data_IF_506172739901
#
_entry.id   IF_506172739901
#
_cell.length_a   1.000
_cell.length_b   1.000
_cell.length_c   1.000
_cell.angle_alpha   90.00
_cell.angle_beta   90.00
_cell.angle_gamma   90.00
#
_symmetry.space_group_name_H-M   'P 1'
#
loop_
_entity.id
_entity.type
_entity.pdbx_description
1 polymer ?
#
# COMPACT_ATOMS: atom_id res chain seq x y z
N UNK A 1 5.38 10.09 10.19
CA UNK A 1 3.77 10.58 9.64
C UNK A 1 3.38 11.93 9.60
N UNK A 2 3.20 12.37 8.02
CA UNK A 2 2.78 13.66 7.96
C UNK A 2 1.54 13.63 8.34
N UNK A 3 1.34 14.48 9.65
CA UNK A 3 0.04 15.12 9.99
C UNK A 3 -0.67 16.21 9.69
N UNK A 4 -1.48 16.32 8.44
CA UNK A 4 -2.27 17.67 8.03
C UNK A 4 -3.06 17.21 7.34
N UNK A 5 -4.34 18.41 7.33
CA UNK A 5 -5.22 18.35 6.77
C UNK A 5 -5.14 18.02 5.09
N UNK A 6 -6.57 17.78 5.04
CA UNK A 6 -6.99 16.65 3.17
C UNK A 6 -6.55 17.92 2.51
N UNK A 7 -6.06 18.37 1.51
CA UNK A 7 -5.90 19.15 0.13
C UNK A 7 -4.66 19.79 -0.17
N UNK A 8 -3.36 19.48 0.81
CA UNK A 8 -2.46 20.41 0.86
C UNK A 8 -1.47 19.72 -0.32
N UNK A 9 -2.17 18.96 -1.59
CA UNK A 9 -1.41 19.06 -2.86
C UNK A 9 -0.48 17.87 -2.53
N UNK A 10 -0.44 17.17 -1.53
CA UNK A 10 0.75 16.09 -0.89
C UNK A 10 0.79 14.80 -2.43
N UNK A 11 -0.56 14.81 -2.83
CA UNK A 11 -0.81 13.69 -4.04
C UNK A 11 -0.23 14.19 -4.96
N UNK A 12 -0.61 15.04 -5.26
CA UNK A 12 0.33 16.00 -6.81
C UNK A 12 1.81 15.80 -6.22
N UNK A 13 2.41 16.31 -5.31
CA UNK A 13 3.90 15.95 -4.98
C UNK A 13 4.00 14.99 -4.92
N UNK A 14 3.44 13.68 -4.80
CA UNK A 14 4.13 12.45 -5.01
C UNK A 14 3.73 11.90 -6.35
N UNK A 15 2.73 12.08 -6.63
CA UNK A 15 3.03 12.02 -8.32
C UNK A 15 3.86 12.47 -8.64
N UNK A 16 4.19 13.86 -8.65
CA UNK A 16 4.96 15.02 -9.12
C UNK A 16 6.68 14.39 -9.39
N UNK A 17 6.77 13.72 -7.98
CA UNK A 17 8.33 13.06 -7.93
C UNK A 17 8.46 12.06 -8.85
N UNK A 18 7.09 11.10 -8.74
CA UNK A 18 7.22 9.87 -9.54
C UNK A 18 7.83 9.97 -11.00
N UNK A 19 6.61 11.05 -11.61
CA UNK A 19 6.86 11.37 -13.07
C UNK A 19 7.99 11.65 -13.45
N UNK A 20 8.56 12.82 -12.26
CA UNK A 20 9.91 13.48 -12.54
C UNK A 20 10.75 12.45 -12.54
N UNK A 21 11.25 11.64 -11.85
CA UNK A 21 11.99 10.59 -11.71
C UNK A 21 12.11 9.52 -12.67
N UNK A 22 10.48 9.13 -13.21
CA UNK A 22 10.12 8.00 -13.90
C UNK A 22 10.30 6.98 -12.84
N UNK A 23 9.66 7.26 -11.61
CA UNK A 23 9.28 5.54 -10.76
C UNK A 23 8.43 5.48 -10.85
N UNK A 24 7.55 3.92 -10.35
CA UNK A 24 6.17 3.57 -10.67
C UNK A 24 5.16 4.65 -9.22
N UNK A 25 4.51 4.42 -9.18
CA UNK A 25 3.26 5.07 -8.36
C UNK A 25 1.93 4.23 -8.13
N UNK A 26 2.08 3.80 -6.60
CA UNK A 26 1.04 3.61 -6.25
C UNK A 26 -0.02 4.16 -5.59
N UNK A 27 -1.51 3.92 -5.29
CA UNK A 27 -2.27 4.43 -4.30
C UNK A 27 -2.91 3.64 -3.70
N UNK A 28 -3.15 3.65 -2.57
CA UNK A 28 -4.22 2.38 -2.11
C UNK A 28 -5.25 3.73 -0.92
N UNK A 29 -6.65 3.56 -1.26
CA UNK A 29 -7.47 3.89 -0.25
C UNK A 29 -8.27 3.18 1.03
N UNK A 30 -7.27 3.45 2.09
CA UNK A 30 -8.33 2.27 3.17
C UNK A 30 -9.28 2.99 3.60
N UNK A 31 -10.19 1.37 3.71
CA UNK A 31 -11.09 1.59 4.10
C UNK A 31 -11.33 0.64 5.23
N UNK A 32 -12.72 0.61 6.09
CA UNK A 32 -12.54 -0.63 7.06
C UNK A 32 -12.99 -2.33 6.19
N UNK A 33 -13.39 -2.64 4.96
CA UNK A 33 -13.20 -3.15 4.18
C UNK A 33 -12.23 -4.09 3.47
N UNK A 34 -10.82 -3.09 3.45
CA UNK A 34 -9.97 -3.37 3.07
C UNK A 34 -9.19 -4.40 3.29
N UNK A 35 -8.98 -5.40 2.48
CA UNK A 35 -8.36 -6.91 2.65
C UNK A 35 -6.38 -6.39 2.93
N UNK A 36 -5.62 -6.95 3.44
CA UNK A 36 -4.19 -7.25 3.03
C UNK A 36 -3.61 -7.49 1.51
N UNK A 37 -4.51 -8.28 0.99
CA UNK A 37 -3.86 -8.89 -0.36
C UNK A 37 -4.36 -7.52 -1.47
N UNK A 38 -5.65 -6.81 -0.77
CA UNK A 38 -5.44 -5.64 -1.87
C UNK A 38 -4.00 -4.49 -1.94
N UNK A 39 -3.50 -4.61 -0.80
CA UNK A 39 -2.29 -4.14 -0.56
C UNK A 39 -0.82 -5.23 -1.37
N UNK A 40 -1.06 -5.85 -1.50
CA UNK A 40 0.61 -6.61 -1.22
C UNK A 40 0.20 -7.89 -2.25
N UNK A 41 -0.84 -7.77 -2.93
CA UNK A 41 -1.33 -8.36 -4.00
C UNK A 41 -1.92 -9.64 -3.74
N UNK A 42 -2.27 -11.09 -5.11
CA UNK A 42 -2.87 -11.53 -4.71
C UNK A 42 -2.56 -13.19 -6.00
N UNK A 43 -2.77 -14.41 -5.83
CA UNK A 43 -2.53 -15.41 -7.10
C UNK A 43 -3.81 -15.61 -7.53
N UNK A 44 -3.91 -15.12 -8.94
CA UNK A 44 -4.64 -15.37 -9.42
C UNK A 44 -4.89 -16.87 -10.81
N UNK A 45 -5.99 -17.53 -10.59
CA UNK A 45 -6.13 -18.60 -11.69
C UNK A 45 -6.63 -18.18 -12.82
N UNK A 46 -5.16 -18.22 -13.98
CA UNK A 46 -5.20 -17.79 -14.98
C UNK A 46 -5.28 -19.42 -15.99
N UNK A 47 -6.64 -19.88 -16.72
CA UNK A 47 -7.57 -20.57 -16.95
C UNK A 47 -6.92 -20.84 -18.20
N UNK A 48 -6.20 -20.31 -19.03
CA UNK A 48 -5.53 -20.22 -20.38
C UNK A 48 -4.20 -20.83 -19.81
N UNK A 49 -3.42 -20.74 -19.24
CA UNK A 49 -1.96 -21.28 -18.63
C UNK A 49 -2.15 -22.44 -18.03
N UNK A 50 -3.30 -22.44 -17.18
CA UNK A 50 -3.62 -23.43 -16.27
C UNK A 50 -3.04 -23.35 -14.66
N UNK A 51 -2.30 -22.47 -14.73
CA UNK A 51 -1.42 -22.21 -13.47
C UNK A 51 -1.93 -20.36 -12.41
N UNK A 52 -1.81 -20.81 -11.50
CA UNK A 52 -2.04 -19.43 -10.44
C UNK A 52 -0.96 -18.44 -10.89
N UNK A 53 -0.93 -17.29 -11.50
CA UNK A 53 -0.65 -16.43 -11.72
C UNK A 53 -0.01 -14.73 -10.51
N UNK A 54 0.68 -14.70 -10.04
CA UNK A 54 0.72 -13.77 -9.01
C UNK A 54 0.46 -12.17 -9.45
N UNK A 55 -0.34 -11.41 -9.15
CA UNK A 55 -1.28 -9.97 -9.40
C UNK A 55 -0.34 -9.50 -8.05
N UNK A 56 0.31 -8.42 -8.91
CA UNK A 56 1.30 -7.63 -7.70
C UNK A 56 0.22 -6.48 -7.22
N UNK A 57 -0.06 -6.56 -5.85
CA UNK A 57 -1.02 -5.11 -4.98
C UNK A 57 0.11 -3.78 -5.38
N UNK A 58 -0.20 -2.45 -5.16
CA UNK A 58 -0.22 -1.94 -5.32
C UNK A 58 1.21 -1.37 -4.39
N UNK A 59 1.78 -1.96 -3.14
CA UNK A 59 2.87 -1.99 -2.91
C UNK A 59 4.07 -2.15 -3.36
N UNK A 60 4.15 -2.84 -4.60
CA UNK A 60 5.10 -3.10 -5.62
C UNK A 60 5.29 -1.78 -6.11
N UNK A 61 5.37 -0.24 -6.68
CA UNK A 61 5.72 0.60 -6.49
C UNK A 61 6.60 1.23 -6.16
N UNK A 62 7.20 1.98 -6.34
CA UNK A 62 8.16 2.82 -5.91
C UNK A 62 7.98 3.88 -4.99
N UNK A 63 6.93 4.43 -5.19
CA UNK A 63 6.25 5.56 -4.59
C UNK A 63 4.73 5.24 -4.32
N UNK A 64 4.54 4.86 -3.06
CA UNK A 64 2.89 4.32 -2.70
C UNK A 64 2.06 5.35 -2.36
N UNK A 65 1.36 6.21 -1.66
CA UNK A 65 0.33 6.86 -0.99
C UNK A 65 -0.89 5.66 -0.80
N UNK A 66 -0.97 5.92 0.73
CA UNK A 66 -1.69 5.56 1.42
C UNK A 66 -2.64 6.29 2.05
N UNK A 67 -4.18 6.79 1.48
CA UNK A 67 -5.03 7.53 2.13
C UNK A 67 -5.48 7.27 3.53
N UNK A 68 -5.55 7.81 4.37
CA UNK A 68 -6.62 7.43 5.62
C UNK A 68 -6.40 6.12 6.32
N UNK A 69 -4.75 6.01 6.05
CA UNK A 69 -4.59 4.65 6.89
C UNK A 69 -5.24 3.88 8.03
N UNK A 70 -5.70 5.02 9.08
CA UNK A 70 -6.27 4.74 10.43
C UNK A 70 -7.60 3.87 9.93
N UNK A 71 -8.16 3.85 8.69
CA UNK A 71 -9.76 3.42 8.53
C UNK A 71 -9.59 2.08 7.73
N UNK A 72 -8.27 1.52 7.95
CA UNK A 72 -8.23 0.07 7.69
C UNK A 72 -8.14 -0.37 8.46
N UNK A 73 -8.18 -2.02 8.41
CA UNK A 73 -8.17 -2.95 10.03
C UNK A 73 -6.75 -2.97 10.18
N UNK A 74 -6.65 -3.87 11.87
CA UNK A 74 -5.16 -3.80 12.17
C UNK A 74 -4.33 -4.52 11.32
N UNK A 75 -5.50 -5.82 11.32
CA UNK A 75 -4.81 -7.07 9.81
C UNK A 75 -3.75 -6.45 8.62
N UNK A 76 -4.62 -5.11 7.73
CA UNK A 76 -4.52 -4.82 6.71
C UNK A 76 -3.18 -3.81 7.19
N UNK A 77 -3.13 -3.04 8.13
CA UNK A 77 -2.06 -2.09 8.54
C UNK A 77 -0.77 -2.95 9.14
N UNK A 78 -1.17 -3.74 9.34
CA UNK A 78 -0.07 -4.86 9.87
C UNK A 78 0.84 -5.59 8.71
N UNK A 79 0.02 -5.70 7.33
CA UNK A 79 0.72 -6.24 6.05
C UNK A 79 1.38 -5.16 5.35
N UNK A 80 0.72 -3.88 5.48
CA UNK A 80 1.21 -2.68 5.07
C UNK A 80 2.57 -2.23 6.14
N UNK A 81 3.22 -2.39 6.87
CA UNK A 81 3.82 -2.43 7.69
C UNK A 81 5.11 -3.11 7.92
N UNK A 82 4.84 -4.60 7.39
CA UNK A 82 5.74 -6.09 7.62
C UNK A 82 6.21 -6.12 6.16
N UNK A 83 5.28 -5.07 5.18
CA UNK A 83 6.16 -4.97 4.04
C UNK A 83 6.78 -3.65 4.13
N UNK A 84 6.92 -2.71 4.64
CA UNK A 84 7.59 -1.91 4.47
C UNK A 84 8.78 -1.76 5.42
N UNK A 85 8.73 -2.74 6.50
CA UNK A 85 9.87 -3.33 6.96
C UNK A 85 10.38 -4.10 6.65
N UNK A 86 10.26 -5.01 6.17
CA UNK A 86 11.03 -6.37 5.15
C UNK A 86 11.46 -6.10 4.20
N UNK A 87 10.62 -5.12 3.51
CA UNK A 87 11.22 -4.82 2.13
C UNK A 87 10.87 -5.73 0.67
N UNK A 88 9.88 -6.41 1.27
CA UNK A 88 9.51 -7.45 0.43
C UNK A 88 8.27 -8.16 0.95
N UNK A 89 7.28 -9.01 0.10
CA UNK A 89 6.24 -9.22 0.35
C UNK A 89 6.13 -10.82 0.35
N UNK A 90 6.02 -11.88 0.73
CA UNK A 90 5.40 -13.28 0.82
C UNK A 90 4.39 -14.05 0.32
N UNK A 91 3.86 -14.54 -0.62
CA UNK A 91 2.42 -15.05 -1.03
C UNK A 91 2.52 -16.79 -1.31
N UNK A 92 1.80 -17.22 -0.88
CA UNK A 92 1.89 -18.95 -1.00
C UNK A 92 3.35 -19.77 -1.42
N UNK A 93 3.61 -19.25 -0.40
CA UNK A 93 5.65 -19.19 -0.44
C UNK A 93 7.06 -18.63 -1.01
N UNK A 94 6.32 -17.89 -1.85
CA UNK A 94 6.66 -17.13 -3.16
C UNK A 94 7.28 -15.42 -2.27
N UNK A 95 8.67 -15.34 -1.86
CA UNK A 95 9.08 -14.10 -1.66
C UNK A 95 9.01 -13.15 -3.16
N UNK A 96 8.77 -12.10 -2.73
CA UNK A 96 8.87 -10.74 -3.70
C UNK A 96 8.99 -9.67 -3.81
N UNK A 97 10.53 -8.98 -3.76
CA UNK A 97 11.06 -8.00 -3.48
C UNK A 97 10.94 -6.93 -4.08
N UNK A 98 10.38 -5.76 -2.67
CA UNK A 98 9.55 -3.97 -3.45
C UNK A 98 10.47 -3.44 -4.10
N UNK A 99 10.26 -2.95 -5.37
CA UNK A 99 10.86 -2.18 -6.29
C UNK A 99 11.65 -0.86 -5.47
N UNK A 100 12.94 -0.74 -5.99
CA UNK A 100 14.17 0.08 -4.81
C UNK A 100 14.28 1.86 -6.10
N UNK A 101 14.26 2.63 -5.69
CA UNK A 101 13.32 3.25 -4.00
C UNK A 101 12.57 2.73 -3.89
N UNK A 102 12.04 3.11 -2.56
CA UNK A 102 10.55 2.36 -2.13
C UNK A 102 10.23 3.49 -1.32
N UNK A 103 9.14 3.91 -1.70
CA UNK A 103 8.48 5.29 -0.20
C UNK A 103 7.10 5.03 -0.35
N UNK A 104 6.78 5.25 1.44
CA UNK A 104 5.37 5.12 1.54
C UNK A 104 5.04 6.54 2.11
N UNK A 105 3.97 7.58 1.42
CA UNK A 105 3.46 8.56 2.10
C UNK A 105 1.83 8.06 2.64
N UNK A 106 1.73 8.32 4.21
CA UNK A 106 0.90 7.84 4.88
C UNK A 106 -0.53 9.07 5.47
N UNK A 107 -1.59 9.07 4.79
CA UNK A 107 -2.45 10.21 5.31
C UNK A 107 -3.21 9.34 6.72
N UNK A 108 -3.67 10.58 7.17
CA UNK A 108 -4.51 9.79 8.47
C UNK A 108 -6.27 10.55 8.60
N UNK A 109 -7.18 10.12 8.73
CA UNK A 109 -8.06 11.21 9.22
C UNK A 109 -8.28 11.24 10.50
N UNK A 110 -8.38 12.30 11.11
CA UNK A 110 -8.26 12.63 12.49
C UNK A 110 -9.46 12.64 13.24
N UNK A 111 -10.56 12.58 12.44
CA UNK A 111 -12.23 12.40 13.26
C UNK A 111 -12.85 11.04 13.53
N UNK A 112 -11.69 10.04 12.62
CA UNK A 112 -12.19 8.24 12.68
C UNK A 112 -11.02 7.45 13.70
N UNK A 113 -10.79 8.25 14.57
CA UNK A 113 -10.53 7.40 15.73
C UNK A 113 -11.40 6.67 16.23
N UNK A 114 -12.42 6.80 15.92
CA UNK A 114 -13.82 5.62 16.92
C UNK A 114 -13.00 3.70 16.54
N UNK A 115 -12.51 3.64 17.65
CA UNK A 115 -12.25 2.06 17.11
C UNK A 115 -10.51 1.89 17.42
N UNK A 116 -10.06 2.89 17.28
CA UNK A 116 -8.76 2.72 17.40
C UNK A 116 -7.84 1.81 18.85
N UNK A 117 -7.38 0.58 18.13
CA UNK A 117 -6.22 0.03 19.49
C UNK A 117 -4.92 1.04 19.14
N UNK A 118 -4.47 1.35 20.27
CA UNK A 118 -3.67 2.09 20.48
C UNK A 118 -2.07 1.17 19.37
N UNK A 119 -1.51 1.97 18.81
CA UNK A 119 -0.25 1.86 18.58
C UNK A 119 0.91 1.83 19.08
#
# INVERSE_FOLDING_TARGET
MIEDLPGLGKTTMAIGIAKSLGLGFGRVQCTSDLLPSDITGLSIYNKNKGEFEFHQGPIFNNIVLVDEINRATPKTQSALLEAMGEKQVTIEEKTYQLSRPFFVLATQNPLEQYGTFPL
#
